data_IF_639001489619
#
_entry.id   IF_639001489619
#
_cell.length_a   1.000
_cell.length_b   1.000
_cell.length_c   1.000
_cell.angle_alpha   90.00
_cell.angle_beta   90.00
_cell.angle_gamma   90.00
#
_symmetry.space_group_name_H-M   'P 1'
#
loop_
_entity.id
_entity.type
_entity.pdbx_description
1 polymer ?
#
# COMPACT_ATOMS: atom_id res chain seq x y z
N UNK A 1 13.03 10.31 8.11
CA UNK A 1 12.65 11.68 7.05
C UNK A 1 11.26 12.25 7.29
N UNK A 2 10.28 11.69 8.25
CA UNK A 2 9.23 11.79 8.64
C UNK A 2 9.28 13.54 9.36
N UNK A 3 10.23 13.36 10.43
CA UNK A 3 10.15 14.38 11.20
C UNK A 3 11.01 15.00 11.00
N UNK A 4 12.04 14.84 10.06
CA UNK A 4 13.33 16.31 9.49
C UNK A 4 12.77 16.90 8.09
N UNK A 5 11.86 16.67 7.79
CA UNK A 5 11.16 17.55 6.53
C UNK A 5 10.82 18.89 6.68
N UNK A 6 10.60 19.29 7.79
CA UNK A 6 9.85 20.54 8.09
C UNK A 6 10.06 20.78 9.51
N UNK A 7 9.67 22.12 9.83
CA UNK A 7 10.25 22.73 11.33
C UNK A 7 10.07 21.93 12.66
N UNK A 8 10.71 21.60 13.58
CA UNK A 8 10.88 21.14 14.93
C UNK A 8 9.20 21.72 15.37
N UNK A 9 8.29 22.69 14.97
CA UNK A 9 7.24 22.83 15.06
C UNK A 9 5.97 22.55 14.87
N UNK A 10 6.22 21.71 13.23
CA UNK A 10 5.16 21.38 11.99
C UNK A 10 4.94 19.66 12.97
N UNK A 11 3.90 19.18 13.17
CA UNK A 11 3.33 17.80 13.15
C UNK A 11 3.22 17.04 12.00
N UNK A 12 3.82 15.85 11.93
CA UNK A 12 4.25 15.41 10.77
C UNK A 12 3.18 13.94 10.10
N UNK A 13 1.90 14.42 9.60
CA UNK A 13 0.84 13.49 9.35
C UNK A 13 1.10 13.08 7.71
N UNK A 14 1.69 13.69 6.90
CA UNK A 14 1.68 13.13 6.01
C UNK A 14 2.72 12.15 5.31
N UNK A 15 3.70 11.57 5.36
CA UNK A 15 4.33 10.13 5.02
C UNK A 15 3.14 8.81 5.59
N UNK A 16 3.43 8.32 4.95
CA UNK A 16 3.04 6.79 5.42
C UNK A 16 4.08 5.56 6.12
N UNK A 17 4.20 6.34 7.42
CA UNK A 17 5.08 5.75 8.34
C UNK A 17 4.67 5.77 9.53
N UNK A 18 4.81 4.89 10.17
CA UNK A 18 4.26 4.75 11.72
C UNK A 18 5.50 5.52 12.35
N UNK A 19 4.95 5.69 13.55
CA UNK A 19 5.58 7.02 15.06
C UNK A 19 5.91 6.06 15.73
N UNK A 20 5.27 4.65 15.83
CA UNK A 20 5.54 3.39 16.78
C UNK A 20 6.88 2.78 16.90
N UNK A 21 7.04 2.44 17.79
CA UNK A 21 8.00 1.25 18.13
C UNK A 21 8.79 0.50 16.99
N UNK A 22 9.62 0.12 16.26
CA UNK A 22 10.15 -1.53 15.73
C UNK A 22 9.71 -2.60 16.47
N UNK A 23 8.76 -3.53 15.75
CA UNK A 23 8.52 -4.81 16.12
C UNK A 23 10.02 -5.68 16.83
N UNK A 24 10.20 -5.77 18.33
CA UNK A 24 11.08 -6.73 19.03
C UNK A 24 11.60 -7.69 17.99
N UNK A 25 10.76 -8.19 17.96
CA UNK A 25 11.46 -9.82 16.78
C UNK A 25 12.19 -9.08 15.60
N UNK A 26 11.80 -7.85 14.83
CA UNK A 26 12.56 -7.32 13.94
C UNK A 26 13.81 -6.37 14.24
N UNK A 27 14.19 -6.26 15.45
CA UNK A 27 15.16 -5.45 15.72
C UNK A 27 15.85 -6.53 16.40
N UNK A 28 15.77 -7.64 16.78
CA UNK A 28 16.49 -8.50 17.46
C UNK A 28 16.95 -9.09 16.12
N UNK A 29 16.44 -9.58 15.09
CA UNK A 29 16.97 -10.35 14.18
C UNK A 29 17.61 -9.39 13.26
N UNK A 30 17.67 -7.92 12.86
CA UNK A 30 18.64 -7.16 12.35
C UNK A 30 19.77 -7.26 13.26
N UNK A 31 19.68 -6.51 14.55
CA UNK A 31 20.90 -7.04 15.25
C UNK A 31 21.92 -8.15 14.89
N UNK A 32 20.90 -9.02 15.10
CA UNK A 32 21.77 -10.42 15.20
C UNK A 32 22.32 -10.70 13.58
N UNK A 33 21.56 -10.22 12.73
CA UNK A 33 22.44 -10.14 11.66
C UNK A 33 23.75 -9.38 10.99
N UNK A 34 23.81 -7.97 12.09
CA UNK A 34 24.65 -7.13 12.02
C UNK A 34 25.66 -7.43 12.71
N UNK A 35 25.49 -8.02 13.56
CA UNK A 35 26.52 -8.32 14.73
C UNK A 35 27.42 -9.69 14.18
N UNK A 36 26.63 -10.53 13.36
CA UNK A 36 27.02 -11.81 12.79
C UNK A 36 27.98 -11.01 11.54
N UNK A 37 27.96 -9.75 11.18
CA UNK A 37 28.35 -9.57 9.90
C UNK A 37 28.21 -9.85 8.33
N UNK A 38 26.59 -10.57 8.65
CA UNK A 38 26.16 -10.62 7.19
C UNK A 38 25.60 -9.71 6.28
N UNK A 39 26.51 -9.19 5.19
CA UNK A 39 26.63 -7.93 4.49
C UNK A 39 26.82 -8.56 3.33
N UNK A 40 27.09 -9.78 2.91
CA UNK A 40 27.13 -10.51 1.74
C UNK A 40 25.68 -10.58 0.79
N UNK A 41 26.06 -11.54 -0.41
CA UNK A 41 24.97 -11.23 -0.91
C UNK A 41 24.15 -12.51 -0.47
N UNK A 42 22.72 -12.25 -1.10
CA UNK A 42 21.51 -13.59 -0.33
C UNK A 42 22.17 -15.09 -0.98
N UNK A 43 22.14 -15.85 -0.26
CA UNK A 43 21.94 -17.58 -0.92
C UNK A 43 20.93 -17.57 -2.06
N UNK A 44 21.34 -18.34 -3.35
CA UNK A 44 20.36 -18.48 -4.14
C UNK A 44 18.84 -18.88 -3.59
N UNK A 45 19.31 -19.54 -2.70
CA UNK A 45 17.86 -20.40 -2.18
C UNK A 45 17.60 -19.91 -0.60
N UNK A 46 17.10 -18.36 0.03
CA UNK A 46 17.07 -17.83 1.18
C UNK A 46 15.49 -18.20 1.25
N UNK A 47 14.90 -19.62 1.55
CA UNK A 47 13.65 -19.79 1.13
C UNK A 47 12.87 -19.27 2.66
N UNK A 48 14.14 -19.06 3.86
CA UNK A 48 12.99 -18.60 5.28
C UNK A 48 11.80 -17.42 4.94
N UNK A 49 12.06 -16.47 3.84
CA UNK A 49 11.33 -15.71 3.63
C UNK A 49 9.94 -16.17 3.31
N UNK A 50 10.33 -16.68 1.99
CA UNK A 50 9.44 -17.41 0.72
C UNK A 50 8.06 -18.29 1.64
N UNK A 51 8.48 -18.65 2.66
CA UNK A 51 7.64 -19.62 3.57
C UNK A 51 7.26 -18.71 4.61
N UNK A 52 7.84 -18.05 4.96
CA UNK A 52 7.44 -16.91 6.15
C UNK A 52 5.82 -16.39 5.61
N UNK A 53 6.22 -15.72 4.10
CA UNK A 53 5.49 -15.02 3.67
C UNK A 53 4.21 -15.89 3.07
N UNK A 54 4.41 -17.16 2.87
CA UNK A 54 3.21 -18.09 2.82
C UNK A 54 2.70 -18.82 3.59
N UNK A 55 3.03 -18.71 4.98
CA UNK A 55 2.60 -19.30 6.06
C UNK A 55 1.64 -18.12 6.48
N UNK A 56 2.06 -17.07 6.23
CA UNK A 56 1.09 -15.70 6.83
C UNK A 56 0.00 -15.11 6.11
N UNK A 57 0.41 -15.54 4.51
CA UNK A 57 -0.87 -15.14 4.02
C UNK A 57 -2.05 -16.65 3.84
N UNK A 58 -1.76 -18.10 4.18
CA UNK A 58 -2.21 -19.20 4.37
C UNK A 58 -3.24 -18.60 5.93
N UNK A 59 -2.78 -18.15 7.18
CA UNK A 59 -2.70 -18.29 8.43
C UNK A 59 -3.62 -17.05 8.64
N UNK A 60 -3.59 -15.50 8.40
CA UNK A 60 -4.06 -14.99 8.26
C UNK A 60 -5.27 -14.36 7.38
N UNK A 61 -4.90 -15.06 5.90
CA UNK A 61 -5.68 -14.72 4.94
C UNK A 61 -6.41 -15.64 4.14
N UNK A 62 -5.96 -16.97 4.52
CA UNK A 62 -6.53 -18.44 4.10
C UNK A 62 -6.41 -18.81 2.62
N UNK A 63 -4.89 -17.71 2.23
CA UNK A 63 -4.74 -18.10 0.71
C UNK A 63 -2.88 -19.09 0.81
N UNK A 64 -3.26 -19.76 0.08
CA UNK A 64 -1.82 -20.99 -0.12
C UNK A 64 -1.36 -20.91 -1.51
N UNK A 65 -0.66 -19.84 -0.84
CA UNK A 65 0.96 -19.59 -1.80
C UNK A 65 1.97 -20.79 -1.60
N UNK A 66 2.74 -20.62 -2.97
CA UNK A 66 3.72 -21.95 -2.94
C UNK A 66 4.73 -20.88 -2.62
N UNK A 67 5.57 -21.17 -1.53
CA UNK A 67 6.75 -20.66 -1.13
C UNK A 67 7.83 -20.23 -2.47
N UNK A 68 7.89 -21.43 -3.42
CA UNK A 68 8.69 -21.38 -4.27
C UNK A 68 8.44 -20.71 -6.04
N UNK A 69 7.15 -19.73 -5.50
CA UNK A 69 6.78 -18.51 -6.51
C UNK A 69 6.70 -17.31 -5.67
N UNK A 70 7.19 -17.31 -4.25
CA UNK A 70 7.20 -16.10 -3.81
C UNK A 70 8.74 -15.61 -3.91
N UNK A 71 9.38 -14.40 -4.73
CA UNK A 71 10.30 -13.79 -4.33
C UNK A 71 10.53 -12.25 -4.21
N UNK A 72 11.98 -12.40 -3.25
CA UNK A 72 12.16 -10.66 -2.95
C UNK A 72 12.35 -9.86 -4.21
N UNK A 73 11.82 -8.78 -3.71
CA UNK A 73 12.28 -7.46 -5.04
C UNK A 73 12.69 -6.41 -3.83
N UNK A 74 13.39 -5.06 -4.36
CA UNK A 74 13.56 -3.83 -3.91
C UNK A 74 12.44 -3.66 -2.88
N UNK A 75 11.41 -3.41 -2.82
CA UNK A 75 10.08 -2.44 -2.57
C UNK A 75 8.79 -3.11 -3.89
N UNK A 76 7.66 -2.55 -3.03
CA UNK A 76 6.14 -2.93 -4.00
C UNK A 76 6.02 -2.37 -5.31
N UNK A 77 6.66 -0.75 -5.61
CA UNK A 77 6.83 -0.13 -6.93
C UNK A 77 7.66 -0.90 -7.72
N UNK A 78 9.03 -1.49 -7.17
CA UNK A 78 9.57 -2.03 -8.34
C UNK A 78 8.60 -3.69 -8.58
N UNK A 79 8.31 -4.18 -7.91
CA UNK A 79 7.39 -5.39 -8.34
C UNK A 79 6.37 -4.82 -9.45
N UNK A 80 5.83 -4.10 -8.95
CA UNK A 80 5.22 -3.51 -10.22
C UNK A 80 5.77 -2.89 -11.37
N UNK A 81 6.21 -2.22 -11.26
CA UNK A 81 7.36 -2.06 -12.47
C UNK A 81 7.46 -3.13 -13.34
N UNK A 82 8.35 -3.92 -13.06
CA UNK A 82 8.82 -5.72 -13.40
C UNK A 82 7.32 -6.28 -14.02
N UNK A 83 6.19 -5.77 -13.14
CA UNK A 83 4.94 -7.13 -13.80
C UNK A 83 4.78 -6.00 -15.33
N UNK A 84 4.61 -4.94 -15.14
CA UNK A 84 4.11 -3.93 -16.09
C UNK A 84 5.12 -4.04 -17.38
N UNK A 85 6.44 -4.23 -17.45
CA UNK A 85 7.38 -4.58 -17.58
C UNK A 85 7.47 -5.94 -19.18
N UNK A 86 7.48 -6.63 -18.04
CA UNK A 86 7.22 -8.16 -18.54
C UNK A 86 6.23 -9.19 -18.80
N UNK A 87 4.96 -8.76 -17.94
CA UNK A 87 4.15 -9.68 -17.74
C UNK A 87 2.79 -9.08 -18.23
N UNK A 88 3.20 -7.96 -19.14
CA UNK A 88 1.75 -7.22 -20.11
C UNK A 88 2.15 -7.03 -21.27
N UNK A 89 1.16 -7.24 -22.24
CA UNK A 89 1.65 -6.88 -23.47
C UNK A 89 2.52 -5.68 -23.70
N UNK A 90 3.44 -5.78 -24.49
CA UNK A 90 4.47 -4.70 -24.68
C UNK A 90 3.22 -3.13 -25.16
N UNK A 91 3.65 -1.95 -24.52
CA UNK A 91 2.97 -0.78 -25.83
C UNK A 91 1.69 -0.94 -24.58
N UNK A 92 0.94 -1.77 -24.44
CA UNK A 92 -0.26 -1.95 -23.98
C UNK A 92 -0.56 -0.30 -22.75
N UNK A 93 -1.56 0.10 -23.03
CA UNK A 93 -2.49 1.05 -21.82
C UNK A 93 -1.87 0.45 -20.55
N UNK A 94 -2.33 1.20 -19.29
CA UNK A 94 -2.26 0.68 -17.93
C UNK A 94 -3.68 1.22 -17.18
N UNK A 95 -4.48 0.96 -17.02
CA UNK A 95 -5.71 1.53 -15.83
C UNK A 95 -4.87 1.89 -14.48
N UNK A 96 -5.30 3.06 -14.13
CA UNK A 96 -4.92 3.50 -13.00
C UNK A 96 -6.49 4.09 -12.47
N UNK A 97 -6.98 3.66 -11.42
CA UNK A 97 -8.26 4.11 -10.71
C UNK A 97 -7.12 5.28 -9.91
N UNK A 98 -8.24 6.50 -9.60
CA UNK A 98 -8.08 7.43 -9.30
C UNK A 98 -9.00 7.92 -8.20
N UNK A 99 -8.85 8.60 -7.09
CA UNK A 99 -7.55 9.28 -6.67
C UNK A 99 -6.64 7.79 -5.95
N UNK A 100 -5.48 8.02 -6.75
CA UNK A 100 -4.45 7.06 -6.64
C UNK A 100 -3.63 7.19 -6.04
N UNK A 101 -2.21 5.93 -5.59
CA UNK A 101 -1.12 5.98 -4.62
C UNK A 101 0.10 7.21 -5.74
N UNK A 102 0.41 8.44 -5.99
CA UNK A 102 1.29 9.42 -6.68
C UNK A 102 2.50 8.16 -7.38
N UNK A 103 3.18 7.20 -6.84
CA UNK A 103 4.50 6.43 -7.51
C UNK A 103 3.51 5.56 -8.55
N UNK A 104 2.31 5.24 -8.97
CA UNK A 104 1.34 4.73 -9.69
C UNK A 104 1.63 5.83 -11.09
N UNK A 105 1.45 7.07 -10.95
CA UNK A 105 1.62 8.14 -12.07
C UNK A 105 2.97 7.81 -12.57
N UNK A 106 4.25 7.79 -11.81
CA UNK A 106 5.66 7.39 -12.07
C UNK A 106 5.59 6.49 -12.37
N UNK A 107 5.23 4.86 -12.51
CA UNK A 107 5.27 3.67 -13.03
C UNK A 107 4.71 4.03 -14.46
N UNK A 108 3.76 4.95 -15.10
CA UNK A 108 4.00 5.33 -16.33
C UNK A 108 4.71 5.58 -17.07
N UNK A 109 5.08 6.58 -16.62
CA UNK A 109 6.61 7.47 -17.22
C UNK A 109 7.46 6.37 -16.88
N UNK A 110 7.76 5.66 -15.82
CA UNK A 110 9.01 4.99 -16.55
C UNK A 110 9.20 3.92 -17.15
N UNK A 111 7.52 3.22 -17.43
CA UNK A 111 7.28 2.18 -18.21
C UNK A 111 7.05 2.73 -20.00
N UNK A 112 7.10 4.11 -20.09
CA UNK A 112 6.64 4.63 -21.46
C UNK A 112 5.13 4.46 -21.44
N UNK A 113 4.22 3.97 -20.82
CA UNK A 113 2.78 3.56 -21.00
C UNK A 113 1.74 4.64 -20.79
N UNK A 114 0.78 4.51 -21.61
CA UNK A 114 -0.20 5.29 -21.73
C UNK A 114 -1.11 5.37 -20.40
N UNK A 115 -1.49 5.89 -19.68
CA UNK A 115 -2.29 5.47 -18.50
C UNK A 115 -4.01 5.88 -18.99
N UNK A 116 -4.91 5.13 -18.59
CA UNK A 116 -6.58 5.00 -18.95
C UNK A 116 -6.87 5.26 -16.81
N UNK A 117 -7.17 6.87 -17.11
CA UNK A 117 -7.75 7.35 -15.22
C UNK A 117 -9.14 6.70 -15.31
N UNK A 118 -10.12 6.10 -13.93
CA UNK A 118 -10.93 5.46 -13.95
C UNK A 118 -11.65 5.84 -12.48
N UNK A 119 -12.25 6.51 -12.38
CA UNK A 119 -12.96 6.97 -11.13
C UNK A 119 -14.20 5.79 -9.86
N UNK A 120 -13.80 4.87 -10.71
CA UNK A 120 -14.46 3.62 -10.00
C UNK A 120 -14.14 2.93 -10.01
N UNK A 121 -13.96 1.54 -9.51
CA UNK A 121 -14.39 0.20 -10.25
C UNK A 121 -16.03 -0.46 -10.40
N UNK A 122 -16.82 0.15 -10.84
CA UNK A 122 -17.35 -0.38 -11.80
C UNK A 122 -17.00 -0.84 -13.00
N UNK A 123 -17.84 -2.35 -13.32
CA UNK A 123 -17.19 -2.99 -14.41
C UNK A 123 -17.68 -2.60 -16.04
N UNK A 124 -18.84 -1.48 -16.16
CA UNK A 124 -18.93 -0.75 -17.22
C UNK A 124 -18.29 -0.18 -17.56
N UNK A 125 -17.61 0.75 -16.60
CA UNK A 125 -16.51 1.51 -17.06
C UNK A 125 -15.01 1.07 -16.77
N UNK A 126 -14.65 -0.21 -16.20
CA UNK A 126 -13.47 -1.00 -16.14
C UNK A 126 -13.47 -1.58 -17.84
N UNK A 127 -15.25 -2.01 -18.37
CA UNK A 127 -14.81 -2.24 -19.60
C UNK A 127 -14.63 -1.56 -20.82
N UNK A 128 -15.14 -0.55 -20.36
CA UNK A 128 -14.30 0.56 -21.49
C UNK A 128 -13.03 1.19 -21.21
N UNK A 129 -12.76 0.97 -20.33
CA UNK A 129 -11.02 0.95 -20.04
C UNK A 129 -10.14 0.17 -20.61
N UNK A 130 -10.47 -1.36 -20.36
CA UNK A 130 -9.99 -2.13 -21.55
C UNK A 130 -10.33 -2.14 -22.61
N UNK A 131 -11.49 -2.33 -23.06
CA UNK A 131 -11.57 -2.02 -24.50
C UNK A 131 -10.74 -0.97 -25.38
N UNK A 132 -10.10 0.43 -24.33
CA UNK A 132 -9.17 1.04 -25.22
C UNK A 132 -7.62 0.85 -25.23
N UNK A 133 -7.54 -0.75 -25.00
CA UNK A 133 -6.35 -1.52 -25.25
C UNK A 133 -5.14 -1.28 -23.92
N UNK A 134 -6.03 -1.49 -22.50
CA UNK A 134 -5.23 -1.84 -21.76
C UNK A 134 -5.03 -3.35 -21.46
N UNK A 135 -3.31 -3.06 -21.68
CA UNK A 135 -3.16 -4.49 -21.23
C UNK A 135 -2.91 -4.83 -19.81
N UNK A 136 -3.20 -4.02 -18.62
CA UNK A 136 -3.04 -4.20 -17.19
C UNK A 136 -4.41 -3.12 -16.40
N UNK A 137 -4.85 -3.54 -15.19
CA UNK A 137 -5.25 -2.69 -14.08
C UNK A 137 -4.38 -2.39 -12.87
N UNK A 138 -3.94 -1.75 -12.37
CA UNK A 138 -3.08 -1.04 -11.14
C UNK A 138 -4.35 -1.10 -10.07
N UNK A 139 -3.88 -2.19 -9.01
CA UNK A 139 -5.08 -2.32 -8.24
C UNK A 139 -4.45 -2.38 -6.29
N UNK A 140 -4.74 -1.42 -5.75
CA UNK A 140 -4.28 -1.26 -4.75
C UNK A 140 -5.66 -1.75 -3.95
N UNK A 141 -5.14 -2.69 -2.99
CA UNK A 141 -6.53 -3.65 -2.11
C UNK A 141 -5.31 -4.31 -0.88
N UNK A 142 -5.60 -3.26 0.45
CA UNK A 142 -6.48 -2.92 0.56
C UNK A 142 -6.56 -1.04 -0.28
N UNK A 143 -7.32 -0.44 -0.90
CA UNK A 143 -7.30 0.86 -1.03
C UNK A 143 -6.60 1.81 -0.50
N UNK A 144 -5.78 2.80 -1.15
CA UNK A 144 -4.90 3.74 -0.78
C UNK A 144 -5.33 4.82 -1.91
N UNK A 145 -5.74 5.95 -1.75
CA UNK A 145 -5.78 6.38 -0.51
C UNK A 145 -7.48 6.70 0.48
N UNK A 146 -8.28 5.63 0.03
CA UNK A 146 -9.59 5.69 0.08
C UNK A 146 -9.81 4.82 1.39
N UNK A 147 -9.00 4.09 1.80
CA UNK A 147 -9.05 2.91 3.13
C UNK A 147 -10.25 1.80 2.96
N UNK A 148 -10.44 1.38 1.90
CA UNK A 148 -11.74 0.27 1.53
C UNK A 148 -10.89 -0.27 1.45
N UNK A 149 -12.12 -1.90 1.59
CA UNK A 149 -11.16 -3.37 1.68
C UNK A 149 -11.87 -3.92 0.28
N UNK A 150 -12.17 -4.90 -0.76
CA UNK A 150 -13.04 -5.38 -1.51
C UNK A 150 -13.43 -6.86 -1.37
N UNK A 151 -14.26 -6.57 -1.60
CA UNK A 151 -15.18 -7.77 -1.33
C UNK A 151 -14.50 -9.06 -2.69
N UNK A 152 -14.36 -9.95 -2.06
CA UNK A 152 -14.83 -11.28 -2.95
C UNK A 152 -15.53 -10.91 -4.27
N UNK A 153 -16.77 -10.60 -3.96
CA UNK A 153 -17.64 -10.52 -5.43
C UNK A 153 -16.79 -9.65 -6.72
N UNK A 154 -16.10 -8.27 -6.07
CA UNK A 154 -15.57 -7.27 -7.17
C UNK A 154 -14.55 -8.22 -7.36
N UNK A 155 -14.11 -8.31 -6.58
CA UNK A 155 -12.53 -9.32 -7.20
C UNK A 155 -12.53 -10.18 -7.87
N UNK A 156 -13.96 -10.82 -7.95
CA UNK A 156 -14.30 -11.92 -9.07
C UNK A 156 -14.36 -11.20 -10.48
N UNK A 157 -15.41 -10.13 -9.89
CA UNK A 157 -15.81 -8.94 -11.29
C UNK A 157 -14.70 -8.82 -12.18
N UNK A 158 -13.93 -8.20 -11.30
CA UNK A 158 -12.69 -7.25 -11.88
C UNK A 158 -11.93 -8.45 -12.32
N UNK A 159 -11.84 -9.70 -12.14
CA UNK A 159 -10.72 -10.78 -12.86
C UNK A 159 -11.13 -11.11 -14.15
N UNK A 160 -12.42 -11.57 -13.65
CA UNK A 160 -13.35 -12.42 -14.93
C UNK A 160 -13.00 -11.18 -16.02
N UNK A 161 -13.38 -9.93 -15.70
CA UNK A 161 -13.54 -8.74 -16.66
C UNK A 161 -11.79 -8.43 -17.42
N UNK A 162 -10.70 -8.21 -16.84
CA UNK A 162 -9.41 -8.35 -17.25
C UNK A 162 -8.98 -9.68 -18.12
N UNK A 163 -9.88 -10.86 -17.86
CA UNK A 163 -9.52 -12.08 -18.40
C UNK A 163 -10.35 -11.88 -19.49
N UNK A 164 -11.25 -11.76 -19.70
CA UNK A 164 -12.00 -11.28 -20.77
C UNK A 164 -11.20 -10.52 -22.11
N UNK A 165 -10.78 -9.45 -21.60
CA UNK A 165 -9.48 -8.49 -22.38
C UNK A 165 -8.21 -9.46 -22.28
N UNK A 166 -7.64 -10.42 -22.06
CA UNK A 166 -6.62 -10.71 -22.11
C UNK A 166 -5.48 -10.11 -21.13
N UNK A 167 -6.36 -9.27 -20.31
CA UNK A 167 -5.13 -8.60 -19.36
C UNK A 167 -4.93 -8.81 -18.60
N UNK A 168 -3.87 -8.18 -17.67
CA UNK A 168 -3.40 -8.16 -15.97
C UNK A 168 -4.40 -7.82 -15.22
N UNK A 169 -4.14 -7.86 -13.88
CA UNK A 169 -4.62 -7.39 -12.70
C UNK A 169 -2.85 -7.35 -11.70
N UNK A 170 -2.80 -6.02 -11.59
CA UNK A 170 -1.32 -6.09 -10.72
C UNK A 170 -1.71 -5.43 -9.59
N UNK A 171 -1.64 -6.38 -8.36
CA UNK A 171 -2.48 -6.37 -6.93
C UNK A 171 -1.54 -5.77 -5.91
N UNK A 172 -1.15 -4.55 -5.93
CA UNK A 172 -0.51 -3.92 -4.61
C UNK A 172 -1.38 -4.33 -2.97
N UNK A 173 -1.11 -5.42 -2.53
CA UNK A 173 -1.38 -5.96 -1.54
C UNK A 173 -0.44 -4.96 0.25
N UNK A 174 0.39 -4.56 -0.19
CA UNK A 174 0.73 -3.95 0.80
C UNK A 174 0.30 -3.41 2.26
N UNK A 175 -1.06 -2.66 2.42
CA UNK A 175 -1.63 -2.58 3.60
C UNK A 175 -2.51 -3.72 3.62
N UNK A 176 -2.52 -5.24 3.06
CA UNK A 176 -3.35 -6.44 3.47
C UNK A 176 -3.41 -6.67 4.83
N UNK A 177 -2.07 -6.40 5.74
CA UNK A 177 -2.46 -6.84 7.41
C UNK A 177 -2.95 -5.86 7.89
N UNK A 178 -2.95 -4.63 7.67
CA UNK A 178 -3.55 -3.41 8.22
C UNK A 178 -5.32 -2.98 7.99
N UNK A 179 -6.14 -4.43 8.37
CA UNK A 179 -7.79 -4.21 8.32
C UNK A 179 -8.07 -4.39 9.40
N UNK A 180 -9.66 -3.58 9.33
CA UNK A 180 -10.38 -3.17 10.99
C UNK A 180 -11.63 -3.91 11.42
N UNK A 181 -12.37 -3.68 12.24
CA UNK A 181 -13.39 -4.55 12.82
C UNK A 181 -13.51 -5.77 11.95
N UNK A 182 -12.51 -6.76 12.51
CA UNK A 182 -12.72 -8.05 12.40
C UNK A 182 -13.34 -8.30 10.84
N UNK A 183 -12.95 -7.44 10.14
CA UNK A 183 -12.72 -7.66 8.50
C UNK A 183 -11.26 -8.60 8.56
N UNK A 184 -11.62 -9.06 7.15
CA UNK A 184 -10.44 -10.29 6.42
C UNK A 184 -9.92 -9.78 5.24
N UNK A 185 -8.62 -9.55 4.67
CA UNK A 185 -8.58 -9.01 3.83
C UNK A 185 -8.38 -10.13 2.71
N UNK A 186 -8.88 -9.92 1.37
CA UNK A 186 -9.16 -10.60 0.40
C UNK A 186 -8.09 -11.00 -0.69
N UNK A 187 -7.63 -11.73 -0.69
CA UNK A 187 -6.42 -12.18 -1.45
C UNK A 187 -6.67 -12.14 -2.95
N UNK A 188 -6.43 -11.30 -3.75
CA UNK A 188 -7.44 -10.94 -4.99
C UNK A 188 -6.74 -12.26 -5.82
N UNK A 189 -5.37 -12.68 -5.72
CA UNK A 189 -5.38 -14.15 -6.42
C UNK A 189 -6.39 -15.11 -6.46
N UNK A 190 -6.61 -15.09 -4.91
CA UNK A 190 -7.07 -16.19 -4.46
C UNK A 190 -8.74 -16.50 -4.73
N UNK A 191 -9.47 -15.65 -5.61
CA UNK A 191 -10.80 -15.36 -5.32
C UNK A 191 -11.15 -16.46 -6.40
N UNK A 192 -10.59 -16.86 -7.35
CA UNK A 192 -11.03 -17.63 -8.31
C UNK A 192 -9.66 -18.23 -9.38
N UNK A 193 -10.02 -19.38 -9.83
CA UNK A 193 -8.71 -20.08 -11.13
C UNK A 193 -8.68 -19.16 -12.09
N UNK A 194 -9.62 -18.20 -12.22
CA UNK A 194 -9.56 -17.12 -13.08
C UNK A 194 -8.59 -15.85 -12.51
N UNK A 195 -8.94 -15.56 -11.48
CA UNK A 195 -7.59 -14.55 -10.52
C UNK A 195 -6.53 -14.92 -10.43
N UNK A 196 -6.64 -16.51 -10.25
CA UNK A 196 -4.78 -17.16 -9.97
C UNK A 196 -4.16 -17.28 -11.54
N UNK A 197 -4.86 -16.88 -12.90
CA UNK A 197 -4.21 -16.82 -13.92
C UNK A 197 -4.09 -15.28 -14.56
N UNK A 198 -4.66 -14.18 -13.67
CA UNK A 198 -4.72 -12.74 -14.27
C UNK A 198 -3.72 -11.90 -13.08
N UNK A 199 -3.73 -11.99 -11.88
CA UNK A 199 -3.35 -11.56 -10.88
C UNK A 199 -1.82 -11.23 -10.86
N UNK A 200 -1.31 -10.61 -9.87
CA UNK A 200 0.26 -10.78 -9.61
C UNK A 200 0.26 -9.67 -8.50
N UNK A 201 0.35 -10.29 -7.46
CA UNK A 201 0.44 -9.70 -6.09
C UNK A 201 1.67 -9.57 -6.10
N UNK A 202 1.74 -8.06 -4.62
CA UNK A 202 2.84 -7.13 -4.79
C UNK A 202 2.63 -7.01 -3.17
N UNK A 203 3.77 -7.63 -2.31
CA UNK A 203 3.12 -6.95 -0.76
C UNK A 203 4.83 -6.97 -0.10
N UNK A 204 4.62 -6.14 1.07
CA UNK A 204 5.83 -6.15 1.87
C UNK A 204 5.24 -6.13 3.64
N UNK A 205 6.55 -6.18 4.40
CA UNK A 205 6.16 -5.94 5.76
C UNK A 205 6.49 -4.48 6.08
N UNK A 206 6.31 -3.46 4.81
CA UNK A 206 7.15 -2.19 4.99
C UNK A 206 5.70 -1.25 5.90
N UNK A 207 4.74 -1.38 5.87
CA UNK A 207 3.49 -0.82 6.30
C UNK A 207 2.74 -1.36 7.66
N UNK A 208 3.01 -2.48 7.84
CA UNK A 208 2.94 -3.37 9.02
C UNK A 208 3.24 -2.75 10.14
N UNK A 209 5.16 -3.27 9.53
CA UNK A 209 6.06 -3.58 10.95
C UNK A 209 7.32 -2.15 10.47
N UNK A 210 6.70 -1.36 9.51
CA UNK A 210 7.50 0.30 9.56
C UNK A 210 9.02 0.12 9.00
N UNK A 211 9.37 -1.27 7.91
CA UNK A 211 10.40 -1.69 7.32
C UNK A 211 10.71 -0.83 6.47
N UNK A 212 10.11 0.19 5.23
CA UNK A 212 10.06 0.50 4.32
C UNK A 212 11.80 0.85 4.06
N UNK A 213 12.71 1.39 4.91
CA UNK A 213 14.02 1.75 4.90
C UNK A 213 14.88 0.28 4.69
N UNK A 214 14.60 -0.82 4.74
CA UNK A 214 15.25 -1.96 5.05
C UNK A 214 15.20 -2.62 3.50
N UNK A 215 14.50 -1.58 2.23
CA UNK A 215 14.16 -2.54 1.19
C UNK A 215 14.00 -3.82 1.05
N UNK A 216 12.75 -4.34 1.20
CA UNK A 216 12.84 -5.62 1.05
C UNK A 216 10.91 -5.87 0.67
N UNK A 217 10.90 -6.63 -0.53
CA UNK A 217 8.91 -6.80 -1.05
C UNK A 217 8.84 -8.01 -1.28
N UNK A 218 7.74 -8.33 -1.61
CA UNK A 218 7.26 -9.98 -2.13
C UNK A 218 6.72 -9.65 -3.45
N UNK A 219 7.43 -10.02 -3.92
CA UNK A 219 6.20 -10.53 -5.19
C UNK A 219 5.59 -11.69 -5.31
N UNK A 220 4.50 -12.23 -5.19
CA UNK A 220 3.87 -13.63 -5.18
C UNK A 220 2.91 -14.00 -6.77
N UNK A 221 3.62 -15.02 -7.29
CA UNK A 221 2.81 -15.67 -8.37
C UNK A 221 1.46 -16.67 -8.33
N UNK A 222 0.51 -16.65 -8.55
CA UNK A 222 -0.20 -17.38 -8.16
C UNK A 222 -0.64 -18.90 -10.13
N UNK A 223 0.13 -18.67 -10.34
CA UNK A 223 0.47 -19.66 -12.00
C UNK A 223 1.81 -20.06 -11.94
N UNK A 224 1.92 -21.40 -12.78
CA UNK A 224 2.99 -21.84 -13.21
C UNK A 224 3.98 -21.23 -14.71
N UNK A 225 3.14 -20.03 -15.47
CA UNK A 225 3.38 -19.69 -16.68
C UNK A 225 3.75 -18.04 -16.05
N UNK A 226 3.90 -17.57 -14.98
CA UNK A 226 4.46 -16.20 -14.57
C UNK A 226 5.23 -16.20 -13.96
N UNK A 227 5.61 -17.41 -13.07
CA UNK A 227 6.69 -18.54 -12.33
C UNK A 227 7.70 -18.42 -13.74
N UNK A 228 7.72 -19.82 -15.03
CA UNK A 228 8.35 -19.51 -16.14
C UNK A 228 8.85 -18.19 -16.58
N UNK A 229 8.19 -17.05 -16.69
CA UNK A 229 8.45 -15.85 -16.99
C UNK A 229 9.49 -14.85 -16.02
N UNK A 230 9.52 -15.36 -14.78
CA UNK A 230 10.19 -15.25 -14.14
C UNK A 230 11.77 -15.36 -13.76
N UNK A 231 11.67 -16.64 -14.32
CA UNK A 231 12.91 -17.24 -14.24
C UNK A 231 13.67 -17.10 -15.35
N UNK A 232 12.50 -16.83 -16.73
CA UNK A 232 13.70 -16.24 -17.47
C UNK A 232 13.85 -14.70 -17.55
N UNK A 233 14.02 -14.14 -16.44
CA UNK A 233 14.74 -12.84 -16.35
C UNK A 233 15.63 -12.69 -15.92
N UNK A 234 16.92 -11.67 -16.03
CA UNK A 234 18.15 -11.55 -15.46
C UNK A 234 18.15 -11.05 -13.97
N UNK A 235 18.92 -11.83 -13.53
CA UNK A 235 19.49 -10.94 -11.71
C UNK A 235 19.04 -9.44 -11.98
N UNK A 236 19.59 -8.57 -13.12
CA UNK A 236 19.52 -7.41 -13.28
C UNK A 236 18.32 -6.46 -12.79
N UNK A 237 17.66 -7.50 -13.33
CA UNK A 237 16.16 -7.20 -13.31
C UNK A 237 15.44 -7.50 -11.89
N UNK A 238 15.88 -8.16 -11.50
CA UNK A 238 14.96 -9.04 -10.28
C UNK A 238 15.86 -8.65 -8.85
N UNK A 239 17.19 -8.21 -8.61
CA UNK A 239 17.55 -8.14 -7.63
C UNK A 239 17.14 -6.37 -7.01
N UNK A 240 17.67 -6.54 -5.70
CA UNK A 240 17.41 -4.92 -5.18
C UNK A 240 17.04 -5.09 -3.53
N UNK A 241 16.28 -6.37 -2.71
CA UNK A 241 16.14 -6.17 -1.58
C UNK A 241 17.55 -6.61 -1.23
N UNK A 242 17.29 -5.61 -0.05
CA UNK A 242 18.54 -5.79 1.34
C UNK A 242 18.58 -6.95 2.22
N UNK A 243 20.05 -7.60 2.26
CA UNK A 243 20.16 -9.24 2.92
C UNK A 243 19.35 -8.39 4.45
N UNK A 244 19.36 -7.30 5.06
CA UNK A 244 18.99 -7.09 6.86
C UNK A 244 17.32 -7.02 6.15
N UNK A 245 16.85 -6.61 4.93
CA UNK A 245 15.54 -6.05 4.73
C UNK A 245 14.86 -7.75 4.18
N UNK A 246 15.19 -8.77 3.84
CA UNK A 246 15.11 -10.06 4.48
C UNK A 246 14.70 -10.58 5.46
N UNK A 247 16.39 -10.58 6.43
CA UNK A 247 16.12 -10.86 7.65
C UNK A 247 15.18 -10.27 8.74
N UNK A 248 14.76 -9.34 8.56
CA UNK A 248 14.06 -7.79 8.86
C UNK A 248 11.98 -8.81 8.49
N UNK A 249 12.14 -9.05 7.48
CA UNK A 249 10.82 -9.34 6.70
C UNK A 249 9.92 -10.67 7.47
N UNK A 250 11.36 -12.03 6.80
CA UNK A 250 11.28 -12.99 7.56
C UNK A 250 10.46 -13.32 9.17
N UNK A 251 11.24 -12.18 9.67
CA UNK A 251 10.94 -11.77 11.21
C UNK A 251 9.79 -11.42 11.74
N UNK A 252 9.67 -10.75 10.89
CA UNK A 252 8.02 -9.82 10.84
C UNK A 252 6.84 -10.98 10.49
N UNK A 253 7.02 -11.42 10.04
CA UNK A 253 5.85 -12.40 9.24
C UNK A 253 5.84 -13.28 10.43
N UNK A 254 6.77 -14.29 10.81
CA UNK A 254 7.16 -15.08 12.12
C UNK A 254 6.48 -15.25 13.61
N UNK A 255 7.15 -13.83 13.93
CA UNK A 255 7.22 -13.67 15.37
C UNK A 255 6.70 -12.03 15.80
N UNK A 256 6.29 -11.36 14.38
CA UNK A 256 5.26 -9.94 14.74
C UNK A 256 4.29 -10.10 14.54
N UNK A 257 3.47 -11.54 14.62
CA UNK A 257 2.08 -11.21 14.40
C UNK A 257 1.49 -10.50 15.81
N UNK A 258 1.71 -10.99 16.91
CA UNK A 258 1.10 -10.19 18.52
C UNK A 258 1.40 -8.56 18.29
N UNK A 259 2.33 -8.55 17.91
CA UNK A 259 2.96 -7.10 17.85
C UNK A 259 2.00 -6.44 16.60
N UNK A 260 1.85 -6.91 15.63
CA UNK A 260 1.21 -6.14 14.99
C UNK A 260 -0.39 -6.19 15.15
N UNK A 261 -1.00 -7.18 16.01
CA UNK A 261 -2.74 -7.08 16.68
C UNK A 261 -2.42 -6.21 17.28
N UNK A 262 -1.89 -5.78 18.48
CA UNK A 262 -1.79 -5.05 19.31
C UNK A 262 -1.50 -3.11 18.38
N UNK A 263 -0.58 -3.61 17.55
CA UNK A 263 -0.62 -2.27 17.16
C UNK A 263 -1.92 -1.88 16.29
N UNK A 264 -2.78 -2.68 15.20
CA UNK A 264 -3.71 -2.75 14.93
C UNK A 264 -5.11 -2.12 16.11
N UNK A 265 -5.22 -2.49 17.22
CA UNK A 265 -6.34 -2.51 18.31
C UNK A 265 -5.73 -0.73 18.03
N UNK A 266 -4.54 -0.34 18.38
CA UNK A 266 -4.32 1.20 18.57
C UNK A 266 -4.52 1.96 17.41
N UNK A 267 -4.04 1.66 16.19
CA UNK A 267 -4.51 2.20 15.31
C UNK A 267 -6.06 2.21 14.71
N UNK A 268 -7.13 1.40 15.10
CA UNK A 268 -8.51 1.31 14.80
C UNK A 268 -9.01 2.33 15.96
N UNK A 269 -8.33 2.31 16.93
CA UNK A 269 -8.87 3.57 17.77
C UNK A 269 -8.50 4.70 17.47
N UNK A 270 -7.23 4.65 17.30
CA UNK A 270 -6.76 6.57 16.52
C UNK A 270 -7.63 6.81 15.50
N UNK A 271 -8.34 5.90 14.43
CA UNK A 271 -9.41 6.07 13.45
C UNK A 271 -10.78 6.45 13.89
N UNK A 272 -10.84 6.26 14.99
CA UNK A 272 -12.90 6.23 15.52
C UNK A 272 -12.21 7.31 16.37
N UNK A 273 -11.23 7.90 17.18
CA UNK A 273 -11.11 9.07 17.62
C UNK A 273 -10.94 10.20 16.57
N UNK A 274 -10.28 9.88 15.16
CA UNK A 274 -10.43 11.07 14.41
C UNK A 274 -11.72 11.22 13.84
N UNK A 275 -12.18 10.05 13.46
CA UNK A 275 -13.55 10.07 12.91
C UNK A 275 -14.50 10.72 13.76
N UNK A 276 -14.94 10.75 14.87
CA UNK A 276 -15.54 11.06 16.14
C UNK A 276 -15.04 12.50 16.05
N UNK A 277 -13.55 13.29 15.96
CA UNK A 277 -13.85 14.81 16.10
C UNK A 277 -13.21 15.78 15.20
N UNK A 278 -13.21 15.46 14.25
CA UNK A 278 -12.52 15.86 12.85
C UNK A 278 -13.70 16.34 12.60
N UNK A 279 -15.17 16.30 12.37
CA UNK A 279 -16.12 16.91 12.14
C UNK A 279 -16.51 18.55 13.08
N UNK A 280 -15.96 18.15 14.62
CA UNK A 280 -15.68 18.86 15.34
C UNK A 280 -14.66 20.33 14.94
N UNK A 281 -13.44 20.14 14.77
CA UNK A 281 -12.26 20.37 14.67
C UNK A 281 -12.45 21.18 13.38
N UNK A 282 -13.07 20.82 12.51
CA UNK A 282 -12.74 21.23 11.14
C UNK A 282 -14.68 21.30 10.32
N UNK A 283 -15.57 21.88 10.48
CA UNK A 283 -16.56 21.82 10.04
C UNK A 283 -16.52 22.32 8.74
N UNK A 284 -17.52 21.24 7.73
CA UNK A 284 -17.40 20.79 6.56
C UNK A 284 -16.75 19.71 6.34
N UNK A 285 -15.92 19.43 6.87
CA UNK A 285 -14.96 17.94 6.40
C UNK A 285 -15.93 16.87 6.46
N UNK A 286 -15.82 16.04 4.49
CA UNK A 286 -16.12 15.28 4.26
C UNK A 286 -15.01 14.19 5.08
N UNK A 287 -15.43 12.58 4.97
CA UNK A 287 -14.66 11.75 5.52
C UNK A 287 -15.29 10.17 5.50
N UNK A 288 -14.44 9.35 4.64
CA UNK A 288 -14.84 7.88 4.18
C UNK A 288 -14.26 7.28 5.88
N UNK A 289 -14.76 6.82 6.69
CA UNK A 289 -14.28 5.64 7.80
C UNK A 289 -13.79 4.60 6.83
N UNK A 290 -12.41 4.36 7.04
CA UNK A 290 -11.34 3.09 6.64
C UNK A 290 -11.20 2.32 7.19
N UNK A 291 -11.22 1.41 6.49
CA UNK A 291 -11.67 -0.42 6.70
C UNK A 291 -9.97 -0.83 7.57
N UNK A 292 -9.69 -0.01 6.67
CA UNK A 292 -8.09 -0.46 6.25
C UNK A 292 -6.95 0.82 6.51
N UNK A 293 -5.46 0.30 6.35
CA UNK A 293 -4.58 1.27 5.93
C UNK A 293 -4.67 2.01 7.62
N UNK A 294 -3.69 2.90 7.38
CA UNK A 294 -3.53 4.28 8.98
C UNK A 294 -3.70 5.46 7.84
N UNK A 295 -4.64 5.40 7.23
CA UNK A 295 -4.35 6.92 6.23
C UNK A 295 -5.82 6.94 5.94
N UNK A 296 -5.73 8.30 6.64
CA UNK A 296 -7.34 8.93 6.40
C UNK A 296 -7.71 9.94 5.47
N UNK A 297 -8.61 9.68 3.90
CA UNK A 297 -9.21 10.59 3.64
C UNK A 297 -9.96 11.75 3.69
N UNK A 298 -9.82 13.20 3.36
CA UNK A 298 -10.20 14.63 4.35
C UNK A 298 -11.06 14.90 2.64
N UNK A 299 -12.09 14.98 2.43
CA UNK A 299 -12.49 16.28 1.20
C UNK A 299 -12.67 17.31 2.24
N UNK A 300 -12.10 18.56 1.63
CA UNK A 300 -12.45 19.81 2.14
C UNK A 300 -12.91 20.47 1.59
N UNK A 301 -13.57 20.20 0.60
CA UNK A 301 -14.74 21.14 -0.52
C UNK A 301 -15.34 21.56 0.03
N UNK A 302 -15.93 21.75 1.33
CA UNK A 302 -17.41 22.50 1.76
C UNK A 302 -17.14 22.68 3.32
N UNK A 303 -15.36 22.76 3.93
CA UNK A 303 -14.91 23.61 4.44
C UNK A 303 -14.42 25.08 4.51
N UNK A 304 -14.57 26.22 5.54
CA UNK A 304 -13.34 27.72 4.74
C UNK A 304 -12.41 27.77 4.54
N UNK A 305 -11.48 26.56 4.70
CA UNK A 305 -9.79 26.29 3.86
C UNK A 305 -10.04 26.88 2.93
N UNK A 306 -9.49 28.48 2.13
CA UNK A 306 -9.21 28.76 1.14
C UNK A 306 -7.90 28.24 0.21
N UNK A 307 -7.65 27.66 -1.30
CA UNK A 307 -6.66 27.68 -1.47
C UNK A 307 -6.08 26.40 -2.10
N UNK A 308 -4.76 26.07 -1.72
CA UNK A 308 -4.47 24.56 -1.10
C UNK A 308 -4.18 24.06 -0.05
N UNK A 309 -5.67 23.16 0.52
CA UNK A 309 -5.93 22.43 1.82
C UNK A 309 -4.51 22.42 2.11
N UNK A 310 -4.07 21.30 1.80
CA UNK A 310 -2.86 20.92 2.45
C UNK A 310 -1.61 22.53 2.83
N UNK A 311 -1.30 23.11 1.97
CA UNK A 311 -0.34 24.38 1.87
C UNK A 311 -1.24 25.19 3.25
N UNK A 312 -2.55 25.18 3.20
CA UNK A 312 -3.27 26.14 4.47
C UNK A 312 -3.40 25.39 5.74
N UNK A 313 -3.40 24.37 5.46
CA UNK A 313 -3.04 23.53 7.04
C UNK A 313 -2.05 23.53 7.56
N UNK A 314 -0.19 23.26 6.65
CA UNK A 314 0.85 23.38 6.91
C UNK A 314 1.20 24.80 7.48
N UNK A 315 0.80 26.19 7.02
CA UNK A 315 0.85 27.31 7.20
C UNK A 315 0.35 27.83 8.48
N UNK A 316 -0.53 27.79 8.54
CA UNK A 316 -1.85 28.25 9.21
C UNK A 316 -1.86 27.50 10.68
N UNK A 317 -2.00 25.84 10.50
CA UNK A 317 -1.97 25.55 11.92
C UNK A 317 -0.64 24.00 12.17
N UNK A 318 0.32 24.39 11.44
CA UNK A 318 1.38 23.75 11.68
C UNK A 318 1.65 22.34 11.74
N UNK A 319 0.58 21.52 10.48
CA UNK A 319 0.12 20.11 10.18
C UNK A 319 0.43 19.48 8.95
N UNK A 320 1.31 19.21 8.54
CA UNK A 320 1.68 18.68 7.52
C UNK A 320 0.66 17.53 6.86
N UNK A 321 -0.05 17.60 5.75
CA UNK A 321 -0.43 16.22 5.23
C UNK A 321 -0.02 16.10 3.67
N UNK A 322 -0.81 15.12 3.24
CA UNK A 322 -0.26 14.93 2.04
C UNK A 322 -1.78 16.09 0.99
N UNK A 323 -0.94 16.47 0.37
CA UNK A 323 -1.90 17.24 -0.81
C UNK A 323 -2.20 16.41 -1.47
N UNK A 324 -4.05 16.19 -1.84
CA UNK A 324 -4.28 15.48 -2.43
C UNK A 324 -4.71 14.90 -4.20
N UNK A 325 -4.24 16.52 -4.25
CA UNK A 325 -3.80 16.36 -6.11
C UNK A 325 -2.70 15.59 -6.69
N UNK A 326 -2.00 15.21 -5.23
CA UNK A 326 -0.98 14.42 -6.02
C UNK A 326 -1.68 13.15 -6.19
N UNK A 327 -2.42 12.86 -5.71
CA UNK A 327 -3.29 11.33 -6.35
C UNK A 327 -4.78 11.16 -7.32
N UNK A 328 -4.28 12.50 -8.33
CA UNK A 328 -5.08 12.84 -9.29
C UNK A 328 -5.97 14.17 -9.28
N UNK A 329 -6.88 14.64 -10.43
CA UNK A 329 -7.60 16.03 -10.15
C UNK A 329 -8.52 15.74 -9.16
N UNK A 330 -9.05 14.61 -9.39
CA UNK A 330 -10.38 14.65 -8.28
C UNK A 330 -10.18 14.98 -7.28
N UNK A 331 -8.66 14.42 -6.59
CA UNK A 331 -8.25 14.74 -5.14
C UNK A 331 -7.99 16.64 -5.01
N UNK A 332 -7.95 17.20 -6.06
CA UNK A 332 -7.93 18.92 -5.49
C UNK A 332 -8.10 19.50 -4.08
N UNK A 333 -9.16 18.95 -3.87
CA UNK A 333 -10.35 19.88 -2.68
C UNK A 333 -9.82 18.59 -1.87
N UNK A 334 -8.86 17.52 -1.67
CA UNK A 334 -8.69 16.96 -0.83
C UNK A 334 -7.33 16.88 0.03
N UNK A 335 -6.99 16.25 1.54
CA UNK A 335 -6.03 15.70 1.80
C UNK A 335 -5.56 14.25 2.20
N UNK A 336 -4.90 13.77 2.30
CA UNK A 336 -4.70 12.41 3.10
C UNK A 336 -3.61 12.52 4.45
N UNK A 337 -4.27 12.56 5.56
CA UNK A 337 -3.91 12.01 6.96
C UNK A 337 -3.30 11.12 7.46
N UNK A 338 -2.08 10.67 7.72
CA UNK A 338 -1.51 9.40 8.32
C UNK A 338 -1.49 9.42 9.84
N UNK A 339 -2.48 8.95 10.61
CA UNK A 339 -2.59 8.64 11.76
C UNK A 339 -2.10 7.75 12.95
N UNK A 340 -0.84 7.08 11.77
CA UNK A 340 -0.04 5.72 12.71
C UNK A 340 0.92 6.43 13.38
N UNK A 341 0.22 7.26 14.37
CA UNK A 341 1.22 8.08 15.44
C UNK A 341 0.59 8.00 16.50
N UNK A 342 1.06 8.85 18.00
CA UNK A 342 0.43 8.64 19.37
C UNK A 342 -0.59 9.34 19.05
N UNK A 343 -1.90 8.95 19.99
CA UNK A 343 -2.81 9.74 20.45
C UNK A 343 -3.03 10.82 20.64
N UNK A 344 -1.85 11.35 21.37
CA UNK A 344 -1.70 12.67 21.90
C UNK A 344 -0.93 13.78 21.01
N UNK A 345 -0.60 13.30 19.95
CA UNK A 345 -0.23 13.88 18.89
C UNK A 345 -1.77 14.33 17.52
N UNK A 346 -1.96 13.39 17.56
CA UNK A 346 -3.66 13.65 16.81
C UNK A 346 -4.16 14.74 17.77
N UNK A 347 -4.59 14.25 19.11
CA UNK A 347 -5.48 15.58 19.46
C UNK A 347 -4.72 16.94 19.54
N UNK A 348 -3.32 17.09 19.47
CA UNK A 348 -2.65 18.42 19.29
C UNK A 348 -2.83 18.71 17.93
N UNK A 349 -2.67 18.08 17.27
CA UNK A 349 -3.12 18.34 15.68
C UNK A 349 -4.63 18.64 15.80
N UNK A 350 -5.93 18.15 15.86
CA UNK A 350 -7.22 18.61 15.88
C UNK A 350 -7.34 19.91 16.67
N UNK A 351 -6.49 20.20 17.77
CA UNK A 351 -6.27 21.74 18.86
C UNK A 351 -5.84 22.50 17.46
N UNK A 352 -4.74 22.12 17.08
CA UNK A 352 -4.26 23.79 16.59
C UNK A 352 -5.26 23.68 14.65
N UNK A 353 -5.99 22.91 13.92
CA UNK A 353 -6.78 22.91 13.35
C UNK A 353 -8.01 23.84 13.78
N UNK A 354 -8.51 23.15 14.73
CA UNK A 354 -9.41 24.27 15.33
C UNK A 354 -9.03 25.50 15.82
N UNK A 355 -8.25 25.54 15.77
CA UNK A 355 -7.87 27.28 16.69
C UNK A 355 -7.54 28.10 15.18
N UNK A 356 -7.23 27.33 13.87
CA UNK A 356 -7.14 28.42 12.48
C UNK A 356 -8.26 29.13 12.24
N UNK A 357 -9.79 28.79 13.08
CA UNK A 357 -11.26 29.80 12.76
C UNK A 357 -11.06 30.55 13.53
N UNK A 358 -10.32 31.27 14.49
CA UNK A 358 -10.21 32.58 15.98
C UNK A 358 -9.69 33.22 14.78
#
# INVERSE_FOLDING_TARGET
MKWTRYGADVLPLWVAESDFATCPAVVDAVQAAVSAESFGYPAENQSGLAEATADFYRDRYGFTARPEWVHPVADVVRALLISIQHFTTPGSKVIVPVPAYPPFFQLLQATGREGIFVESFDLEELRKAFAQGAGCLLLCNPYNPLGFVFERKELVGITDLAAEFGARVLVDEIHAPLVYDGRQHVVAAGVSETAARVCITATATSKAWNTAGLKCAQIIFSNADDERVWRGLTNATKDGASILGLVAAEAAYRSGREFLDAELEYLQANRDFLVAELPNALPGVKLRVPEATYLLWLDLSETDIPGNKATYLLEHAKVAVNDGAWFGEIGTDCVRLNFATSREILHQALTRIASMRK
#
